data_IF_006461282271
#
_entry.id   IF_006461282271
#
_cell.length_a   1.000
_cell.length_b   1.000
_cell.length_c   1.000
_cell.angle_alpha   90.00
_cell.angle_beta   90.00
_cell.angle_gamma   90.00
#
_symmetry.space_group_name_H-M   'P 1'
#
loop_
_entity.id
_entity.type
_entity.pdbx_description
1 polymer ?
#
# COMPACT_ATOMS: atom_id res chain seq x y z
N UNK A 1 10.79 -0.50 -3.28
CA UNK A 1 9.71 -0.18 -4.21
C UNK A 1 9.69 -1.03 -4.67
N UNK A 2 10.50 -2.45 -5.74
CA UNK A 2 9.62 -3.30 -6.40
C UNK A 2 8.52 -4.17 -5.62
N UNK A 3 8.58 -4.32 -4.56
CA UNK A 3 7.35 -5.17 -4.04
C UNK A 3 5.94 -3.88 -4.11
N UNK A 4 6.31 -2.61 -3.33
CA UNK A 4 5.27 -1.76 -3.82
C UNK A 4 4.65 -2.42 -5.26
N UNK A 5 5.08 -2.03 -6.59
CA UNK A 5 4.69 -1.82 -7.85
C UNK A 5 4.22 -2.92 -7.98
N UNK A 6 4.93 -4.53 -7.31
CA UNK A 6 3.75 -5.74 -7.55
C UNK A 6 2.75 -5.56 -6.81
N UNK A 7 2.38 -5.24 -5.53
CA UNK A 7 0.83 -4.89 -4.88
C UNK A 7 0.27 -3.60 -5.89
N UNK A 8 0.66 -2.85 -6.70
CA UNK A 8 0.04 -1.80 -7.58
C UNK A 8 -0.95 -2.47 -8.50
N UNK A 9 -0.12 -4.11 -9.09
CA UNK A 9 -0.66 -4.48 -10.42
C UNK A 9 -2.38 -5.43 -9.99
N UNK A 10 -2.32 -5.33 -8.87
CA UNK A 10 -3.75 -5.96 -8.19
C UNK A 10 -4.91 -5.31 -8.65
N UNK A 11 -4.76 -3.89 -8.70
CA UNK A 11 -5.92 -3.30 -8.97
C UNK A 11 -6.42 -2.95 -10.43
N UNK A 12 -5.28 -3.42 -11.21
CA UNK A 12 -5.57 -2.98 -12.18
C UNK A 12 -7.36 -3.29 -13.31
N UNK A 13 -7.61 -4.15 -12.37
CA UNK A 13 -9.17 -4.27 -13.59
C UNK A 13 -10.24 -3.41 -12.87
N UNK A 14 -9.96 -2.70 -11.32
CA UNK A 14 -10.96 -2.30 -10.20
C UNK A 14 -10.72 -0.62 -9.98
N UNK A 15 -9.53 -0.39 -9.95
CA UNK A 15 -9.05 0.93 -9.76
C UNK A 15 -9.43 2.19 -10.37
N UNK A 16 -9.98 1.65 -11.84
CA UNK A 16 -9.94 2.43 -12.93
C UNK A 16 -11.32 3.59 -12.10
N UNK A 17 -11.24 4.90 -12.72
CA UNK A 17 -10.55 6.45 -13.44
C UNK A 17 -9.10 6.03 -12.52
N UNK A 18 -9.44 5.38 -11.17
CA UNK A 18 -8.19 5.92 -10.43
C UNK A 18 -6.68 5.25 -10.78
N UNK A 19 -5.58 5.83 -10.19
CA UNK A 19 -4.44 5.22 -10.24
C UNK A 19 -4.24 3.81 -9.69
N UNK A 20 -3.43 2.99 -10.04
CA UNK A 20 -3.36 1.68 -9.66
C UNK A 20 -1.69 2.05 -8.51
N UNK A 21 -2.30 1.77 -7.44
CA UNK A 21 -1.02 2.45 -6.33
C UNK A 21 -0.98 0.93 -5.20
N UNK A 22 0.23 0.78 -5.18
CA UNK A 22 0.72 -0.10 -3.89
C UNK A 22 1.83 0.81 -2.93
N UNK A 23 1.35 0.04 -1.49
CA UNK A 23 2.20 1.05 -0.77
C UNK A 23 2.81 -0.08 0.40
N UNK A 24 4.10 0.01 0.52
CA UNK A 24 4.77 -0.66 1.71
C UNK A 24 5.50 -0.06 2.92
N UNK A 25 5.83 -0.41 4.13
CA UNK A 25 6.21 0.90 4.83
C UNK A 25 7.13 -0.49 5.93
N UNK A 26 8.20 -0.21 5.99
CA UNK A 26 9.44 -0.85 6.12
C UNK A 26 9.91 -0.15 6.98
N UNK A 27 10.07 -0.68 8.32
CA UNK A 27 10.94 -0.40 9.66
C UNK A 27 11.64 -1.49 10.03
N UNK A 28 13.13 -1.02 10.04
CA UNK A 28 14.61 -1.52 11.11
C UNK A 28 14.39 -2.76 9.52
N UNK A 29 14.15 -2.73 8.52
CA UNK A 29 14.55 -3.82 7.36
C UNK A 29 13.65 -4.81 6.99
N UNK A 30 12.19 -4.50 7.98
CA UNK A 30 11.22 -5.57 7.79
C UNK A 30 10.02 -4.67 7.79
N UNK A 31 9.19 -5.36 6.47
CA UNK A 31 7.89 -5.28 6.01
C UNK A 31 6.75 -5.26 7.60
N UNK A 32 6.92 -4.05 8.14
CA UNK A 32 5.05 -3.90 8.95
C UNK A 32 3.94 -3.62 8.75
N UNK A 33 4.27 -3.41 7.16
CA UNK A 33 2.67 -2.96 6.45
C UNK A 33 2.58 -2.80 4.80
N UNK A 34 1.55 -3.06 4.47
CA UNK A 34 1.68 -3.54 2.69
C UNK A 34 0.16 -3.25 2.15
N UNK A 35 -0.57 -2.70 1.16
CA UNK A 35 -1.52 -2.54 0.69
C UNK A 35 -1.52 -1.94 -0.77
N UNK A 36 -2.35 -2.08 -1.50
CA UNK A 36 -3.31 -1.28 -3.05
C UNK A 36 -4.06 -1.10 -2.67
N UNK A 37 -4.23 0.09 -4.08
CA UNK A 37 -5.89 0.39 -3.69
C UNK A 37 -6.51 -0.64 -4.83
N UNK A 38 -7.33 -1.35 -4.22
CA UNK A 38 -8.70 -2.14 -4.60
C UNK A 38 -9.55 -2.15 -5.97
N UNK A 39 -9.93 -0.86 -5.87
CA UNK A 39 -10.98 -0.02 -6.15
C UNK A 39 -11.31 1.34 -6.91
N UNK A 40 -11.98 2.04 -7.26
CA UNK A 40 -11.86 3.33 -7.47
C UNK A 40 -13.36 3.76 -6.23
N UNK A 41 -12.81 4.90 -5.37
CA UNK A 41 -14.17 5.52 -4.44
C UNK A 41 -13.43 4.54 -2.71
N UNK A 42 -12.59 3.66 -3.10
CA UNK A 42 -11.74 2.57 -1.85
C UNK A 42 -10.97 3.59 -1.10
N UNK A 43 -10.71 3.41 0.05
CA UNK A 43 -8.99 3.82 0.54
C UNK A 43 -8.40 3.43 -0.06
N UNK A 44 -7.04 4.63 -0.46
CA UNK A 44 -6.05 4.61 -0.97
C UNK A 44 -5.18 3.29 -0.25
N UNK A 45 -4.11 2.67 -1.13
CA UNK A 45 -2.94 1.79 -0.61
C UNK A 45 -2.06 2.21 0.59
N UNK A 46 -2.14 3.50 0.74
CA UNK A 46 -0.89 4.45 2.09
C UNK A 46 -1.81 4.33 3.12
N UNK A 47 -3.32 4.41 3.42
CA UNK A 47 -4.13 4.29 4.46
C UNK A 47 -4.13 2.93 4.80
N UNK A 48 -4.29 2.06 3.60
CA UNK A 48 -4.55 0.68 3.94
C UNK A 48 -3.33 -0.12 4.78
N UNK A 49 -2.07 0.24 4.16
CA UNK A 49 -0.61 0.17 4.54
C UNK A 49 -0.17 0.67 6.00
N UNK A 50 -1.03 1.54 6.06
CA UNK A 50 -1.08 2.71 7.62
C UNK A 50 -1.54 1.66 8.82
N UNK A 51 -2.87 1.58 7.93
CA UNK A 51 -3.59 0.55 9.02
C UNK A 51 -3.05 -0.51 9.64
N UNK A 52 -2.50 -1.26 8.20
CA UNK A 52 -1.79 -2.75 8.66
C UNK A 52 -0.68 -2.50 9.22
N UNK A 53 -0.30 -1.77 9.24
CA UNK A 53 1.52 -1.37 10.08
C UNK A 53 0.66 -1.27 11.51
N UNK A 54 -0.38 -0.31 11.74
CA UNK A 54 -0.60 -0.12 13.59
C UNK A 54 0.50 1.22 13.63
N UNK A 55 0.63 0.90 15.34
CA UNK A 55 1.43 1.44 15.74
C UNK A 55 3.01 1.53 15.32
N UNK A 56 3.25 -0.04 14.40
CA UNK A 56 5.00 0.11 14.14
C UNK A 56 5.38 0.77 12.38
N UNK A 57 3.71 1.09 12.27
CA UNK A 57 4.34 2.66 11.08
C UNK A 57 5.33 4.04 11.73
N UNK A 58 4.83 4.23 12.81
CA UNK A 58 5.70 5.79 13.57
C UNK A 58 7.22 5.06 13.29
N UNK A 59 8.06 5.71 12.50
CA UNK A 59 9.63 5.49 12.49
C UNK A 59 10.05 4.40 11.27
N UNK A 60 9.02 3.95 10.31
CA UNK A 60 8.79 3.37 9.13
C UNK A 60 9.14 4.40 7.44
N UNK A 61 9.52 4.00 7.06
CA UNK A 61 9.57 3.99 5.67
C UNK A 61 8.73 3.77 4.29
N UNK A 62 8.17 4.71 3.69
CA UNK A 62 7.21 3.83 3.04
C UNK A 62 7.67 4.11 1.26
#
# INVERSE_FOLDING_TARGET
MARALRLAQYGQATCDPNPRVGCVLVRDGECVGEAWHARAGDPHAEILALRAAGSAASGATA
#
